data_IF_439278301442
#
_entry.id   IF_439278301442
#
_cell.length_a   1.000
_cell.length_b   1.000
_cell.length_c   1.000
_cell.angle_alpha   90.00
_cell.angle_beta   90.00
_cell.angle_gamma   90.00
#
_symmetry.space_group_name_H-M   'P 1'
#
loop_
_entity.id
_entity.type
_entity.pdbx_description
1 polymer ?
#
# COMPACT_ATOMS: atom_id res chain seq x y z
N UNK A 1 28.63 -3.49 15.31
CA UNK A 1 29.62 -2.46 16.02
C UNK A 1 31.08 -2.78 15.35
N UNK A 2 31.78 -2.29 14.56
CA UNK A 2 33.26 -2.79 14.27
C UNK A 2 33.56 -1.28 12.77
N UNK A 3 33.57 -0.18 13.17
CA UNK A 3 33.99 1.15 12.24
C UNK A 3 35.18 0.44 11.36
N UNK A 4 35.53 0.61 10.23
CA UNK A 4 36.24 1.02 9.52
C UNK A 4 36.54 2.59 8.55
N UNK A 5 37.83 2.68 9.20
CA UNK A 5 38.20 4.37 8.92
C UNK A 5 38.83 4.50 7.35
N UNK A 6 38.20 5.23 6.26
CA UNK A 6 39.07 5.21 5.34
C UNK A 6 39.51 6.09 5.03
N UNK A 7 41.26 5.92 5.27
CA UNK A 7 42.23 7.12 5.50
C UNK A 7 42.54 7.36 3.36
N UNK A 8 42.09 8.77 2.98
CA UNK A 8 42.94 8.95 1.46
C UNK A 8 44.14 9.65 1.87
N UNK A 9 45.44 8.87 0.97
CA UNK A 9 46.50 9.51 1.04
C UNK A 9 46.84 9.86 -0.68
N UNK A 10 47.17 11.31 -0.92
CA UNK A 10 47.31 11.45 -2.60
C UNK A 10 48.41 12.01 -2.52
N UNK A 11 49.18 11.03 -3.73
CA UNK A 11 49.99 11.26 -4.62
C UNK A 11 50.32 10.49 -5.52
N UNK A 12 50.04 10.77 -7.07
CA UNK A 12 50.30 10.74 -7.60
C UNK A 12 50.10 9.04 -9.19
N UNK A 13 49.84 9.38 -10.29
CA UNK A 13 49.10 8.46 -11.05
C UNK A 13 50.01 7.44 -11.76
N UNK A 14 49.98 5.94 -12.24
CA UNK A 14 49.82 5.45 -13.38
C UNK A 14 49.81 4.06 -13.25
N UNK A 15 49.13 3.36 -13.93
CA UNK A 15 48.98 1.88 -14.32
C UNK A 15 49.04 0.61 -13.76
N UNK A 16 48.06 0.12 -13.20
CA UNK A 16 47.63 -1.13 -12.42
C UNK A 16 46.55 -2.05 -13.48
N UNK A 17 47.49 -2.97 -14.63
CA UNK A 17 46.62 -3.59 -15.44
C UNK A 17 46.62 -4.91 -14.30
N UNK A 18 45.14 -5.46 -14.65
CA UNK A 18 44.55 -6.38 -14.14
C UNK A 18 42.94 -7.06 -14.47
N UNK A 19 42.92 -7.99 -15.85
CA UNK A 19 42.06 -9.03 -15.77
C UNK A 19 40.91 -9.05 -15.70
N UNK A 20 40.25 -9.35 -17.27
CA UNK A 20 38.67 -9.89 -16.89
C UNK A 20 38.27 -10.89 -16.07
N UNK A 21 36.78 -10.48 -14.84
CA UNK A 21 36.17 -11.64 -14.69
C UNK A 21 34.90 -11.00 -14.95
N UNK A 22 33.94 -11.65 -15.36
CA UNK A 22 32.63 -11.35 -15.45
C UNK A 22 31.55 -11.43 -14.23
N UNK A 23 31.17 -10.24 -13.89
CA UNK A 23 29.61 -10.57 -12.60
C UNK A 23 28.59 -9.89 -13.33
N UNK A 24 27.89 -10.72 -13.84
CA UNK A 24 26.36 -10.93 -14.64
C UNK A 24 25.43 -10.63 -13.50
N UNK A 25 25.44 -9.14 -13.13
CA UNK A 25 24.13 -8.79 -12.30
C UNK A 25 22.80 -9.55 -12.55
N UNK A 26 22.27 -10.65 -12.72
CA UNK A 26 20.77 -11.19 -13.06
C UNK A 26 19.78 -10.52 -12.14
N UNK A 27 18.95 -9.40 -12.85
CA UNK A 27 17.92 -9.00 -12.38
C UNK A 27 16.97 -10.75 -12.69
N UNK A 28 16.05 -10.80 -12.35
CA UNK A 28 15.39 -11.76 -12.69
C UNK A 28 14.28 -10.94 -13.22
N UNK A 29 13.31 -10.99 -14.54
CA UNK A 29 12.16 -10.79 -15.27
C UNK A 29 11.73 -12.12 -14.96
N UNK A 30 10.65 -12.51 -14.46
CA UNK A 30 9.32 -13.13 -14.36
C UNK A 30 8.50 -12.49 -15.09
N UNK A 31 8.74 -12.88 -16.69
CA UNK A 31 7.63 -12.97 -17.58
C UNK A 31 7.68 -14.53 -18.06
N UNK A 32 6.55 -15.27 -17.13
CA UNK A 32 6.11 -16.40 -18.17
C UNK A 32 5.03 -16.03 -18.61
N UNK A 33 4.90 -16.11 -19.60
CA UNK A 33 3.85 -16.52 -20.68
C UNK A 33 3.67 -18.10 -20.97
N UNK A 34 3.08 -18.74 -20.79
CA UNK A 34 2.76 -20.54 -21.07
C UNK A 34 1.28 -20.01 -21.55
N UNK A 35 0.95 -20.74 -22.46
CA UNK A 35 -0.57 -20.99 -23.30
C UNK A 35 -0.18 -22.65 -24.08
N UNK A 36 -0.65 -23.47 -23.57
CA UNK A 36 -1.20 -24.40 -24.12
C UNK A 36 -2.46 -25.55 -23.44
N UNK A 37 -3.45 -26.06 -24.02
CA UNK A 37 -4.46 -26.65 -23.20
C UNK A 37 -5.06 -27.85 -22.74
N UNK A 38 -5.66 -27.92 -22.19
CA UNK A 38 -6.60 -29.29 -21.97
C UNK A 38 -5.65 -30.24 -20.97
N UNK A 39 -5.79 -30.78 -19.53
CA UNK A 39 -6.50 -31.35 -19.57
C UNK A 39 -6.92 -31.91 -17.86
N UNK A 40 -7.99 -33.14 -17.78
CA UNK A 40 -8.69 -32.71 -16.14
C UNK A 40 -7.77 -33.46 -15.29
N UNK A 41 -7.93 -33.06 -13.56
CA UNK A 41 -7.79 -33.31 -12.60
C UNK A 41 -7.39 -32.35 -11.57
N UNK A 42 -8.45 -32.51 -10.70
CA UNK A 42 -8.62 -32.14 -9.20
C UNK A 42 -7.70 -31.02 -8.33
N UNK A 43 -8.33 -29.70 -9.48
CA UNK A 43 -7.63 -28.55 -8.47
C UNK A 43 -8.35 -28.08 -7.41
N UNK A 44 -7.92 -28.68 -6.01
CA UNK A 44 -8.60 -28.29 -4.52
C UNK A 44 -8.57 -26.31 -4.77
N UNK A 45 -9.82 -25.92 -5.14
CA UNK A 45 -10.34 -24.77 -4.95
C UNK A 45 -10.44 -24.73 -3.60
N UNK A 46 -9.19 -23.99 -3.12
CA UNK A 46 -9.66 -23.20 -1.75
C UNK A 46 -10.64 -22.11 -2.15
N UNK A 47 -11.40 -21.71 -2.55
CA UNK A 47 -12.24 -20.54 -2.58
C UNK A 47 -11.81 -19.85 -1.68
N UNK A 48 -11.40 -18.49 -1.66
CA UNK A 48 -11.28 -17.30 -0.76
C UNK A 48 -12.73 -16.62 -1.32
N UNK A 49 -13.67 -17.86 -1.10
CA UNK A 49 -14.74 -17.20 -0.71
C UNK A 49 -14.67 -16.38 0.67
N UNK A 50 -13.84 -15.52 1.22
CA UNK A 50 -14.10 -15.12 2.00
C UNK A 50 -15.86 -14.17 1.86
N UNK A 51 -16.92 -14.64 2.53
CA UNK A 51 -18.06 -14.22 2.38
C UNK A 51 -17.23 -12.72 2.98
N UNK A 52 -17.71 -11.89 2.28
CA UNK A 52 -17.53 -10.55 2.57
C UNK A 52 -19.13 -10.18 3.37
N UNK A 53 -19.14 -10.46 4.46
CA UNK A 53 -20.22 -10.31 5.13
C UNK A 53 -21.04 -8.74 5.13
N UNK A 54 -21.91 -8.21 4.51
CA UNK A 54 -21.63 -6.88 4.09
C UNK A 54 -22.40 -6.19 5.38
N UNK A 55 -21.10 -5.03 5.71
CA UNK A 55 -21.25 -4.05 6.96
C UNK A 55 -23.16 -4.02 7.02
N UNK A 56 -23.65 -3.58 8.24
CA UNK A 56 -24.70 -3.31 8.37
C UNK A 56 -25.27 -2.11 7.87
N UNK A 57 -25.76 -2.42 6.75
CA UNK A 57 -26.22 -0.46 5.84
C UNK A 57 -26.43 0.51 7.25
N UNK A 58 -25.86 1.52 7.08
CA UNK A 58 -26.28 2.30 8.29
C UNK A 58 -27.21 3.12 7.53
N UNK A 59 -28.34 3.71 7.83
CA UNK A 59 -29.10 4.32 7.20
C UNK A 59 -28.78 5.39 7.56
N UNK A 60 -28.54 6.67 6.51
CA UNK A 60 -28.06 7.85 6.52
C UNK A 60 -29.14 8.78 6.19
N UNK A 61 -29.42 9.55 6.82
CA UNK A 61 -30.13 10.98 6.62
C UNK A 61 -30.24 11.03 4.95
N UNK A 62 -28.95 11.46 5.16
CA UNK A 62 -28.36 12.17 3.63
C UNK A 62 -27.83 11.04 3.17
N UNK A 63 -27.81 11.08 1.78
CA UNK A 63 -27.15 9.69 0.77
C UNK A 63 -25.89 9.78 0.71
N UNK A 64 -25.12 9.16 1.50
CA UNK A 64 -23.39 9.40 1.79
C UNK A 64 -23.23 8.80 0.05
N UNK A 65 -21.64 9.40 -0.62
CA UNK A 65 -21.41 9.40 -1.56
C UNK A 65 -20.62 7.11 -1.61
N UNK A 66 -20.69 6.97 -3.01
CA UNK A 66 -20.28 5.51 -2.87
C UNK A 66 -19.17 5.56 -1.79
N UNK A 67 -18.62 4.45 -1.48
CA UNK A 67 -17.32 3.92 -0.55
C UNK A 67 -15.85 4.35 -1.87
N UNK A 68 -16.07 4.05 -2.99
CA UNK A 68 -15.22 3.80 -4.36
C UNK A 68 -15.70 4.90 -5.18
N UNK A 69 -15.33 6.14 -5.75
CA UNK A 69 -15.94 7.23 -6.71
C UNK A 69 -14.49 7.44 -7.56
N UNK A 70 -14.30 6.39 -8.69
CA UNK A 70 -12.99 6.71 -9.54
C UNK A 70 -13.43 7.91 -10.51
N UNK A 71 -12.83 8.93 -10.96
CA UNK A 71 -13.23 10.25 -12.27
C UNK A 71 -13.79 9.41 -13.41
N UNK A 72 -14.65 9.87 -14.31
CA UNK A 72 -14.95 9.08 -14.90
C UNK A 72 -13.66 9.38 -16.22
N UNK A 73 -13.25 8.24 -16.51
CA UNK A 73 -12.63 8.16 -17.74
C UNK A 73 -13.03 8.40 -18.97
N UNK A 74 -12.29 9.49 -19.68
CA UNK A 74 -12.35 10.47 -20.78
C UNK A 74 -12.04 9.37 -22.18
N UNK A 75 -12.41 8.79 -23.17
CA UNK A 75 -11.48 8.53 -24.51
C UNK A 75 -10.42 9.07 -24.81
N UNK A 76 -10.67 10.80 -24.21
CA UNK A 76 -9.41 11.37 -24.93
C UNK A 76 -7.77 11.28 -23.54
N UNK A 77 -8.49 10.68 -22.82
CA UNK A 77 -7.05 10.23 -21.49
C UNK A 77 -6.07 9.28 -22.36
N UNK A 78 -6.89 8.08 -22.80
CA UNK A 78 -6.03 6.94 -23.45
C UNK A 78 -5.35 7.70 -24.67
N UNK A 79 -5.69 9.22 -25.31
CA UNK A 79 -5.01 9.52 -26.78
C UNK A 79 -4.67 11.13 -26.50
N UNK A 80 -3.54 10.89 -26.42
CA UNK A 80 -2.92 12.70 -26.11
C UNK A 80 -3.49 13.81 -27.21
N UNK A 81 -3.19 13.01 -28.35
CA UNK A 81 -3.28 13.50 -29.30
C UNK A 81 -4.88 14.09 -29.84
N UNK A 82 -5.43 12.85 -29.67
CA UNK A 82 -7.05 13.36 -30.07
C UNK A 82 -7.70 14.77 -29.01
N UNK A 83 -7.07 15.17 -27.74
CA UNK A 83 -7.36 16.41 -27.37
C UNK A 83 -6.97 17.42 -28.04
N UNK A 84 -5.66 17.89 -29.19
CA UNK A 84 -5.91 18.63 -29.71
C UNK A 84 -7.17 18.98 -30.85
N UNK A 85 -7.69 17.78 -31.27
CA UNK A 85 -8.66 17.68 -32.31
C UNK A 85 -9.87 17.94 -31.15
N UNK A 86 -10.22 18.02 -30.20
CA UNK A 86 -11.05 18.32 -29.30
C UNK A 86 -11.20 19.78 -29.11
N UNK A 87 -9.38 20.73 -29.26
CA UNK A 87 -9.70 22.09 -29.07
C UNK A 87 -10.11 23.05 -30.50
N UNK A 88 -9.71 21.97 -31.50
CA UNK A 88 -9.88 22.31 -32.71
C UNK A 88 -11.38 22.47 -32.93
N UNK A 89 -11.86 21.59 -32.70
CA UNK A 89 -13.27 21.31 -32.67
C UNK A 89 -14.37 22.01 -31.78
N UNK A 90 -13.44 22.21 -30.85
CA UNK A 90 -14.22 23.74 -29.56
C UNK A 90 -14.39 24.80 -30.32
N UNK A 91 -13.12 25.42 -31.22
CA UNK A 91 -12.82 26.72 -31.64
C UNK A 91 -13.35 26.77 -32.30
N UNK A 92 -13.35 25.78 -33.31
CA UNK A 92 -14.69 26.14 -34.59
C UNK A 92 -15.80 26.05 -33.93
N UNK A 93 -16.62 25.04 -33.40
CA UNK A 93 -17.80 25.20 -32.39
C UNK A 93 -18.27 26.12 -31.90
N UNK A 94 -17.27 26.93 -31.48
CA UNK A 94 -17.40 28.01 -30.69
C UNK A 94 -17.71 29.02 -31.38
N UNK A 95 -17.08 29.11 -32.56
CA UNK A 95 -17.30 30.11 -33.69
C UNK A 95 -18.78 29.97 -34.39
N UNK A 96 -19.50 28.87 -34.87
CA UNK A 96 -20.75 28.46 -35.26
C UNK A 96 -21.44 28.66 -34.48
N UNK A 97 -21.76 28.40 -32.87
CA UNK A 97 -22.63 28.66 -31.86
C UNK A 97 -23.30 30.26 -31.34
N UNK A 98 -22.24 31.23 -32.01
CA UNK A 98 -22.20 32.50 -31.76
C UNK A 98 -23.36 33.03 -31.97
N UNK A 99 -24.32 32.32 -32.95
CA UNK A 99 -25.58 32.93 -33.52
C UNK A 99 -27.23 32.82 -32.86
N UNK A 100 -27.25 31.74 -32.02
CA UNK A 100 -28.14 31.33 -31.45
C UNK A 100 -28.36 30.70 -29.92
N UNK A 101 -28.53 30.94 -28.71
CA UNK A 101 -29.09 31.17 -27.67
C UNK A 101 -29.14 31.92 -26.86
N UNK A 102 -29.68 32.74 -25.98
CA UNK A 102 -29.85 33.24 -25.15
C UNK A 102 -29.48 32.19 -23.56
N UNK A 103 -29.20 32.95 -22.70
CA UNK A 103 -29.27 32.72 -21.59
C UNK A 103 -29.53 31.49 -20.87
N UNK A 104 -28.72 30.95 -20.33
CA UNK A 104 -28.54 30.05 -19.08
C UNK A 104 -27.02 30.25 -18.20
N UNK A 105 -26.71 31.26 -17.83
CA UNK A 105 -25.84 31.74 -16.85
C UNK A 105 -26.39 30.56 -15.60
N UNK A 106 -25.62 29.50 -15.93
CA UNK A 106 -25.90 28.12 -15.10
C UNK A 106 -25.12 29.05 -13.78
N UNK A 107 -25.67 29.59 -12.71
CA UNK A 107 -25.54 30.21 -11.40
C UNK A 107 -24.40 28.99 -10.86
N UNK A 108 -23.01 28.99 -10.62
CA UNK A 108 -22.20 28.50 -9.97
C UNK A 108 -23.18 28.00 -8.28
N UNK A 109 -23.85 27.31 -8.21
CA UNK A 109 -24.61 27.02 -6.58
C UNK A 109 -22.74 27.58 -6.15
N UNK A 110 -23.05 28.67 -5.59
CA UNK A 110 -22.27 28.49 -4.12
C UNK A 110 -21.88 27.58 -3.93
N UNK A 111 -20.86 26.76 -2.97
CA UNK A 111 -20.86 25.90 -2.86
C UNK A 111 -21.09 26.06 -1.34
N UNK A 112 -22.18 25.78 -0.59
CA UNK A 112 -21.89 26.06 0.84
C UNK A 112 -20.57 25.69 1.66
N UNK A 113 -19.81 27.13 2.47
CA UNK A 113 -18.89 26.51 2.96
C UNK A 113 -19.10 25.74 4.48
N UNK A 114 -19.12 24.30 3.69
CA UNK A 114 -18.65 23.18 4.97
C UNK A 114 -17.74 23.01 4.93
N UNK A 115 -16.80 24.19 5.76
CA UNK A 115 -15.55 24.07 6.51
C UNK A 115 -15.04 23.06 7.31
N UNK A 116 -15.95 22.26 7.63
CA UNK A 116 -15.75 20.59 8.26
C UNK A 116 -15.39 20.00 7.42
N UNK A 117 -13.94 19.10 8.18
CA UNK A 117 -13.30 18.56 7.76
C UNK A 117 -13.42 17.28 8.34
N UNK A 118 -14.16 16.90 7.13
CA UNK A 118 -15.06 15.12 8.31
C UNK A 118 -13.90 14.09 8.56
N UNK A 119 -12.54 14.24 8.52
CA UNK A 119 -11.95 13.14 9.40
C UNK A 119 -11.76 14.09 10.87
N UNK A 120 -11.87 15.05 11.18
CA UNK A 120 -11.86 16.11 12.57
C UNK A 120 -13.27 15.66 13.05
N UNK A 121 -14.61 15.88 12.63
CA UNK A 121 -15.83 15.49 13.17
C UNK A 121 -15.62 14.57 13.37
N UNK A 122 -14.95 12.77 12.64
CA UNK A 122 -14.84 11.84 12.98
C UNK A 122 -14.30 11.58 14.21
N UNK A 123 -13.31 12.62 14.29
CA UNK A 123 -12.64 12.03 15.74
C UNK A 123 -12.61 12.57 17.00
N UNK A 124 -13.83 13.71 16.51
CA UNK A 124 -14.99 14.53 17.96
C UNK A 124 -15.42 13.31 18.00
N UNK A 125 -16.25 13.16 17.43
CA UNK A 125 -17.27 11.98 17.66
C UNK A 125 -16.52 11.34 18.42
N UNK A 126 -15.97 10.45 18.07
CA UNK A 126 -14.92 8.97 18.63
C UNK A 126 -14.34 9.79 20.25
N UNK A 127 -14.07 10.84 20.04
CA UNK A 127 -13.41 11.17 21.05
C UNK A 127 -14.69 11.24 22.35
N UNK A 128 -15.80 11.76 22.07
CA UNK A 128 -17.15 12.18 22.56
C UNK A 128 -17.42 10.72 23.27
N UNK A 129 -17.72 9.62 22.20
CA UNK A 129 -17.90 8.67 23.08
C UNK A 129 -17.04 7.92 23.90
N UNK A 130 -15.76 7.81 23.59
CA UNK A 130 -15.02 7.27 24.87
C UNK A 130 -15.06 8.09 25.99
N UNK A 131 -15.33 9.00 25.96
CA UNK A 131 -15.53 10.36 27.28
C UNK A 131 -17.28 9.63 27.94
N UNK A 132 -17.81 9.30 26.96
CA UNK A 132 -19.46 8.56 27.54
C UNK A 132 -19.14 7.36 28.46
N UNK A 133 -18.52 6.50 27.63
CA UNK A 133 -18.04 5.38 27.72
C UNK A 133 -17.18 5.13 29.30
N UNK A 134 -16.51 5.89 29.97
CA UNK A 134 -15.67 6.86 30.79
C UNK A 134 -16.67 6.68 31.74
N UNK A 135 -17.54 8.14 31.47
CA UNK A 135 -18.53 8.51 32.64
C UNK A 135 -19.34 7.37 33.28
N UNK A 136 -19.83 6.39 31.86
CA UNK A 136 -20.66 4.79 32.57
C UNK A 136 -19.84 4.38 33.01
N UNK A 137 -18.46 4.19 33.73
CA UNK A 137 -17.68 2.99 34.12
C UNK A 137 -17.57 1.74 32.93
N UNK A 138 -18.22 2.16 32.01
CA UNK A 138 -17.23 0.56 31.04
C UNK A 138 -16.36 0.96 30.86
N UNK A 139 -15.18 1.88 30.87
CA UNK A 139 -14.11 2.09 30.53
C UNK A 139 -13.43 2.70 31.81
N UNK A 140 -12.16 1.41 32.16
CA UNK A 140 -11.22 1.65 33.01
C UNK A 140 -10.36 2.96 32.81
N UNK A 141 -9.94 3.52 34.00
CA UNK A 141 -9.48 4.72 33.99
C UNK A 141 -7.71 4.98 32.76
N UNK A 142 -7.37 3.73 33.87
CA UNK A 142 -6.04 3.36 33.19
C UNK A 142 -6.09 2.88 31.65
N UNK A 143 -6.78 2.36 30.97
CA UNK A 143 -7.30 1.47 29.33
C UNK A 143 -7.90 2.81 28.83
N UNK A 144 -8.55 3.53 29.25
CA UNK A 144 -9.16 5.27 28.45
C UNK A 144 -7.47 6.09 28.02
N UNK A 145 -6.87 5.90 28.47
CA UNK A 145 -5.79 6.93 28.42
C UNK A 145 -4.50 5.92 27.19
N UNK A 146 -4.66 4.71 26.97
CA UNK A 146 -4.81 4.08 25.61
C UNK A 146 -5.42 4.25 24.56
N UNK A 147 -7.13 4.43 24.46
CA UNK A 147 -7.26 5.06 23.74
C UNK A 147 -7.73 5.83 23.27
N UNK A 148 -7.33 7.09 24.13
CA UNK A 148 -7.20 8.34 23.90
C UNK A 148 -5.74 8.78 23.27
N UNK A 149 -4.57 8.03 23.69
CA UNK A 149 -3.32 7.76 22.85
C UNK A 149 -3.71 7.40 21.34
N UNK A 150 -4.50 6.56 21.21
CA UNK A 150 -4.84 5.80 19.50
C UNK A 150 -5.18 7.09 18.71
N UNK A 151 -6.60 7.61 19.92
CA UNK A 151 -7.28 8.92 18.86
C UNK A 151 -6.13 10.18 18.61
N UNK A 152 -5.53 10.49 19.58
CA UNK A 152 -4.75 11.26 18.79
C UNK A 152 -3.81 10.75 18.12
N UNK A 153 -3.21 9.73 17.92
CA UNK A 153 -2.46 9.17 17.16
C UNK A 153 -2.66 9.46 15.38
N UNK A 154 -4.43 9.40 15.45
CA UNK A 154 -5.39 9.20 14.50
C UNK A 154 -5.38 10.34 13.83
N UNK A 155 -5.33 11.33 14.27
CA UNK A 155 -5.53 12.60 14.93
C UNK A 155 -4.19 13.80 14.09
N UNK A 156 -2.98 12.90 14.48
CA UNK A 156 -1.61 13.22 14.13
C UNK A 156 -1.47 12.88 12.80
N UNK A 157 -1.91 11.45 11.82
CA UNK A 157 -1.82 10.72 10.73
C UNK A 157 -2.52 12.05 9.73
N UNK A 158 -3.61 12.58 10.32
CA UNK A 158 -4.71 12.83 9.22
C UNK A 158 -4.12 14.35 9.47
N UNK A 159 -3.42 15.13 10.00
CA UNK A 159 -2.18 16.36 10.16
C UNK A 159 -1.48 16.25 9.11
N UNK A 160 -0.63 14.98 9.48
CA UNK A 160 0.42 14.87 8.69
C UNK A 160 0.11 14.71 7.02
N UNK A 161 -1.11 13.47 6.56
CA UNK A 161 -1.33 13.05 5.53
C UNK A 161 -2.02 14.86 4.57
N UNK A 162 -2.64 15.92 5.68
CA UNK A 162 -3.04 17.09 5.11
C UNK A 162 -1.65 17.98 4.80
N UNK A 163 -0.69 17.88 5.42
CA UNK A 163 0.65 18.81 5.18
C UNK A 163 1.08 17.95 3.80
N UNK A 164 1.50 16.74 3.71
CA UNK A 164 1.80 16.38 2.28
C UNK A 164 0.83 16.92 1.35
N UNK A 165 -0.15 16.80 1.56
CA UNK A 165 -1.30 17.02 0.27
C UNK A 165 -1.33 18.40 0.42
N UNK A 166 -1.20 19.31 0.92
CA UNK A 166 -1.02 20.64 1.00
C UNK A 166 0.19 21.33 0.38
N UNK A 167 0.76 20.77 0.58
CA UNK A 167 2.59 21.40 0.22
C UNK A 167 2.74 20.60 -1.19
N UNK A 168 2.01 20.76 -2.50
CA UNK A 168 2.46 20.60 -3.88
C UNK A 168 3.84 21.53 -3.95
N UNK A 169 4.86 21.23 -4.72
CA UNK A 169 5.66 22.38 -5.30
C UNK A 169 4.98 23.63 -5.71
N UNK A 170 5.89 24.56 -5.60
CA UNK A 170 5.19 25.79 -6.10
C UNK A 170 5.06 25.77 -7.50
N UNK A 171 3.99 26.44 -8.25
CA UNK A 171 3.36 26.02 -9.28
C UNK A 171 4.25 26.61 -10.20
N UNK A 172 5.07 27.91 -9.85
CA UNK A 172 5.87 28.90 -10.50
C UNK A 172 7.20 28.15 -10.76
N UNK A 173 7.71 27.02 -10.30
CA UNK A 173 8.61 26.13 -10.59
C UNK A 173 8.24 25.41 -11.35
N UNK A 174 6.99 24.15 -11.61
CA UNK A 174 7.44 23.45 -12.44
C UNK A 174 6.81 24.16 -13.64
N UNK A 175 6.47 25.33 -13.50
CA UNK A 175 6.09 26.10 -14.84
C UNK A 175 7.21 26.65 -16.02
N UNK A 176 8.06 27.11 -15.16
CA UNK A 176 9.42 27.48 -15.13
C UNK A 176 10.45 26.21 -15.71
N UNK A 177 10.25 25.17 -14.63
CA UNK A 177 11.14 23.86 -15.21
C UNK A 177 10.73 23.22 -16.61
N UNK A 178 8.94 23.67 -16.75
CA UNK A 178 8.67 22.95 -18.00
C UNK A 178 9.01 24.28 -19.55
N UNK A 179 8.36 25.28 -19.23
CA UNK A 179 9.44 26.11 -20.19
C UNK A 179 10.44 26.06 -20.86
N UNK A 180 11.28 26.34 -19.15
CA UNK A 180 13.25 26.18 -20.03
C UNK A 180 13.37 24.67 -20.53
N UNK A 181 13.00 23.60 -20.29
CA UNK A 181 12.96 22.23 -20.56
C UNK A 181 12.82 22.38 -22.28
N UNK A 182 11.53 23.17 -22.70
CA UNK A 182 10.93 23.19 -23.87
C UNK A 182 11.84 24.26 -24.77
N UNK A 183 12.10 25.11 -24.37
CA UNK A 183 13.41 26.15 -24.88
C UNK A 183 14.56 25.80 -25.28
N UNK A 184 15.31 24.47 -24.42
CA UNK A 184 16.34 24.01 -24.65
C UNK A 184 16.22 22.96 -25.56
N UNK A 185 15.08 21.82 -25.73
CA UNK A 185 14.88 20.99 -26.90
C UNK A 185 14.98 22.08 -28.15
N UNK A 186 14.28 23.12 -28.51
CA UNK A 186 14.44 23.84 -29.41
C UNK A 186 14.96 24.19 -29.95
N UNK A 187 16.81 24.77 -28.98
CA UNK A 187 17.61 25.04 -29.20
C UNK A 187 18.96 23.93 -29.72
N UNK A 188 18.50 22.51 -28.95
CA UNK A 188 19.03 21.64 -29.07
C UNK A 188 20.19 21.25 -30.71
N UNK A 189 18.60 20.94 -31.87
CA UNK A 189 19.30 20.70 -32.92
C UNK A 189 20.18 21.71 -33.74
N UNK A 190 19.92 22.90 -33.13
CA UNK A 190 21.06 24.30 -33.85
C UNK A 190 22.50 24.04 -33.45
N UNK A 191 22.39 23.82 -32.20
CA UNK A 191 23.55 23.44 -31.67
C UNK A 191 24.81 22.24 -31.72
N UNK A 192 23.66 21.42 -32.24
CA UNK A 192 24.37 19.57 -32.68
C UNK A 192 24.52 19.54 -33.92
N UNK A 193 23.99 20.46 -35.19
CA UNK A 193 23.98 20.08 -36.60
C UNK A 193 25.24 20.16 -37.13
N UNK A 194 26.11 20.97 -36.87
CA UNK A 194 27.71 21.55 -37.07
C UNK A 194 28.12 20.08 -37.16
N UNK A 195 28.39 19.36 -35.90
CA UNK A 195 29.01 18.51 -36.33
C UNK A 195 28.41 17.08 -36.55
N UNK A 196 26.90 16.72 -36.16
CA UNK A 196 26.31 15.81 -36.67
C UNK A 196 25.11 15.67 -38.19
N UNK A 197 25.09 16.74 -38.59
CA UNK A 197 24.24 17.31 -39.78
C UNK A 197 22.58 15.69 -39.73
N UNK A 198 22.81 15.16 -40.69
CA UNK A 198 21.71 13.89 -40.36
C UNK A 198 21.47 13.69 -39.41
N UNK A 199 22.00 13.18 -38.70
CA UNK A 199 21.86 12.52 -37.49
C UNK A 199 21.27 13.36 -36.13
N UNK A 200 21.45 15.08 -36.27
CA UNK A 200 20.98 15.89 -35.82
C UNK A 200 19.36 15.24 -35.64
N UNK A 201 18.74 14.60 -36.53
CA UNK A 201 17.24 14.06 -36.51
C UNK A 201 17.01 13.44 -35.33
N UNK A 202 17.54 12.29 -35.61
CA UNK A 202 17.50 11.05 -34.73
C UNK A 202 17.28 11.32 -33.46
N UNK A 203 18.99 12.00 -33.33
CA UNK A 203 19.42 12.45 -31.98
C UNK A 203 18.75 13.40 -30.95
N UNK A 204 18.22 14.56 -31.84
CA UNK A 204 17.37 15.58 -30.80
C UNK A 204 15.51 14.88 -30.85
N UNK A 205 15.53 13.97 -31.93
CA UNK A 205 14.12 13.13 -31.31
C UNK A 205 13.93 12.04 -30.18
N UNK A 206 15.56 11.98 -30.24
CA UNK A 206 15.92 10.68 -28.76
C UNK A 206 15.92 11.41 -27.72
N UNK A 207 17.02 12.32 -27.61
CA UNK A 207 17.30 13.59 -26.50
C UNK A 207 15.92 14.16 -26.01
N UNK A 208 14.86 14.06 -26.80
CA UNK A 208 13.71 14.96 -26.25
C UNK A 208 12.90 13.57 -25.69
N UNK A 209 12.67 12.63 -26.32
CA UNK A 209 11.86 11.55 -25.49
C UNK A 209 12.52 11.33 -23.87
N UNK A 210 13.52 10.80 -23.97
CA UNK A 210 14.63 10.84 -22.57
C UNK A 210 14.38 12.06 -21.79
N UNK A 211 14.10 13.11 -22.19
CA UNK A 211 14.06 14.61 -21.17
C UNK A 211 12.84 14.49 -21.28
N UNK A 212 11.98 14.48 -21.70
CA UNK A 212 10.38 15.05 -21.87
C UNK A 212 9.41 13.49 -21.08
N UNK A 213 10.41 12.45 -20.93
CA UNK A 213 10.22 11.72 -20.08
C UNK A 213 10.13 11.46 -19.10
N UNK A 214 11.32 12.35 -18.68
CA UNK A 214 11.88 12.53 -17.04
C UNK A 214 11.11 13.78 -16.27
N UNK A 215 10.63 14.40 -17.26
CA UNK A 215 9.31 15.47 -16.80
C UNK A 215 8.40 15.38 -16.87
N UNK A 216 7.44 14.10 -17.43
CA UNK A 216 6.40 13.37 -16.79
C UNK A 216 6.63 12.51 -15.98
N UNK A 217 7.37 11.87 -15.51
CA UNK A 217 7.53 10.96 -14.51
C UNK A 217 8.11 11.61 -13.50
N UNK A 218 8.58 12.58 -13.58
CA UNK A 218 8.60 13.57 -12.12
C UNK A 218 7.26 14.64 -11.78
N UNK A 219 6.57 14.23 -12.70
CA UNK A 219 5.18 14.92 -12.63
C UNK A 219 3.93 14.25 -12.15
N UNK A 220 4.34 12.58 -12.27
CA UNK A 220 2.82 11.86 -12.02
C UNK A 220 3.61 11.30 -10.38
N UNK A 221 5.16 11.18 -10.08
CA UNK A 221 5.46 10.93 -8.53
C UNK A 221 4.69 11.96 -7.67
N UNK A 222 4.88 13.12 -8.23
CA UNK A 222 4.73 14.33 -7.13
C UNK A 222 3.35 13.98 -6.85
N UNK A 223 2.16 13.58 -7.01
CA UNK A 223 1.01 13.89 -6.56
C UNK A 223 0.52 12.30 -6.45
N UNK A 224 1.16 11.47 -5.09
CA UNK A 224 0.61 9.84 -4.84
C UNK A 224 -0.93 10.01 -4.92
N UNK A 225 -1.41 10.81 -4.45
CA UNK A 225 -2.76 10.77 -4.20
C UNK A 225 -3.97 10.74 -4.77
N UNK A 226 -3.36 10.78 -6.22
CA UNK A 226 -4.34 10.96 -7.05
C UNK A 226 -4.96 9.64 -7.91
N UNK A 227 -5.62 9.42 -9.09
CA UNK A 227 -6.39 8.31 -9.95
C UNK A 227 -5.29 7.57 -10.67
N UNK A 228 -4.01 8.34 -11.03
CA UNK A 228 -3.00 7.48 -12.00
C UNK A 228 -2.81 6.50 -11.76
N UNK A 229 -2.55 6.03 -13.39
CA UNK A 229 -1.98 4.14 -12.59
C UNK A 229 -0.83 3.76 -11.88
N UNK A 230 0.20 4.94 -11.81
CA UNK A 230 0.84 4.81 -10.90
C UNK A 230 1.12 5.70 -9.36
N UNK A 231 -0.40 5.42 -8.97
CA UNK A 231 -0.65 6.32 -7.73
C UNK A 231 -0.72 5.42 -7.23
N UNK A 232 -1.11 5.82 -5.59
CA UNK A 232 -1.65 5.09 -4.40
C UNK A 232 -3.03 4.18 -4.50
N UNK A 233 -3.51 3.17 -4.49
CA UNK A 233 -4.53 2.49 -4.55
C UNK A 233 -5.50 2.90 -3.11
N UNK A 234 -5.75 3.84 -2.74
CA UNK A 234 -6.67 4.48 -1.29
C UNK A 234 -7.88 3.23 -1.43
N UNK A 235 -8.68 3.47 -2.35
CA UNK A 235 -9.77 2.64 -2.46
C UNK A 235 -9.58 0.68 -1.77
N UNK A 236 -8.11 0.57 -2.49
CA UNK A 236 -7.73 -1.16 -1.84
C UNK A 236 -7.35 -0.76 -0.34
N UNK A 237 -7.21 0.34 0.29
CA UNK A 237 -6.58 0.04 1.74
C UNK A 237 -7.68 0.40 2.35
N UNK A 238 -8.72 1.23 2.19
CA UNK A 238 -10.48 1.62 2.67
C UNK A 238 -10.82 0.06 3.04
N UNK A 239 -10.48 -1.08 1.66
CA UNK A 239 -11.48 -2.05 1.50
C UNK A 239 -10.71 -3.35 2.92
N UNK A 240 -9.34 -2.96 2.68
CA UNK A 240 -9.02 -3.96 3.78
C UNK A 240 -9.20 -3.63 5.01
N UNK A 241 -8.62 -2.47 5.29
CA UNK A 241 -9.15 -2.26 6.80
C UNK A 241 -10.85 -2.20 7.02
N UNK A 242 -11.75 -2.07 6.38
CA UNK A 242 -12.83 -2.45 6.04
C UNK A 242 -13.32 -3.62 6.40
N UNK A 243 -12.65 -4.45 6.07
CA UNK A 243 -12.43 -6.27 6.25
C UNK A 243 -11.95 -6.60 7.70
N UNK A 244 -10.74 -5.69 8.41
CA UNK A 244 -9.77 -5.66 9.13
C UNK A 244 -10.82 -5.70 10.35
N UNK A 245 -11.97 -4.34 10.42
CA UNK A 245 -12.56 -3.98 11.42
C UNK A 245 -13.64 -5.18 11.57
N UNK A 246 -14.35 -5.52 10.27
CA UNK A 246 -15.41 -6.69 10.30
C UNK A 246 -14.97 -8.03 10.70
N UNK A 247 -13.36 -8.08 11.13
CA UNK A 247 -13.40 -9.10 11.47
C UNK A 247 -13.02 -9.28 13.11
N UNK A 248 -13.02 -7.85 13.43
CA UNK A 248 -12.53 -7.44 14.86
C UNK A 248 -14.25 -7.50 15.28
N UNK A 249 -15.04 -6.96 14.63
CA UNK A 249 -16.59 -7.11 15.34
C UNK A 249 -17.40 -8.25 15.13
N UNK A 250 -17.00 -8.76 14.23
CA UNK A 250 -17.75 -9.94 13.93
C UNK A 250 -17.32 -11.19 15.47
N UNK A 251 -16.06 -11.18 15.48
CA UNK A 251 -15.78 -12.16 16.54
C UNK A 251 -15.91 -11.47 17.89
N UNK A 252 -16.27 -12.20 18.81
CA UNK A 252 -16.47 -12.06 20.15
C UNK A 252 -14.68 -12.64 21.31
N UNK A 253 -14.59 -11.38 21.95
CA UNK A 253 -13.08 -11.68 22.43
C UNK A 253 -13.30 -13.71 23.22
N UNK A 254 -13.55 -14.28 22.73
CA UNK A 254 -13.22 -15.60 23.69
C UNK A 254 -12.43 -15.53 25.06
N UNK A 255 -13.29 -16.13 26.06
CA UNK A 255 -12.47 -16.21 27.40
C UNK A 255 -11.58 -17.15 27.37
N UNK A 256 -10.26 -16.69 28.19
CA UNK A 256 -9.31 -17.65 27.68
C UNK A 256 -9.56 -19.25 28.07
N UNK A 257 -10.97 -19.16 28.74
CA UNK A 257 -11.20 -20.89 29.41
C UNK A 257 -11.59 -21.73 28.44
N UNK A 258 -12.91 -20.66 27.55
CA UNK A 258 -13.31 -21.47 26.53
C UNK A 258 -12.29 -22.33 26.00
N UNK A 259 -11.25 -21.59 25.20
CA UNK A 259 -10.06 -22.46 24.43
C UNK A 259 -8.78 -22.94 24.92
N UNK A 260 -8.50 -22.88 26.02
CA UNK A 260 -7.34 -23.36 27.06
C UNK A 260 -7.85 -24.82 26.96
N UNK A 261 -9.02 -25.47 27.51
CA UNK A 261 -8.81 -26.62 28.13
C UNK A 261 -10.10 -27.44 26.93
N UNK A 262 -9.79 -27.03 26.00
CA UNK A 262 -10.66 -27.83 24.14
C UNK A 262 -9.63 -29.17 24.00
N UNK A 263 -10.15 -30.01 23.69
CA UNK A 263 -10.15 -31.06 23.25
C UNK A 263 -9.11 -31.03 22.10
N UNK A 264 -9.43 -29.95 21.26
CA UNK A 264 -8.39 -29.49 20.39
C UNK A 264 -7.40 -28.88 20.70
N UNK A 265 -7.22 -28.14 21.94
CA UNK A 265 -5.81 -27.72 22.39
C UNK A 265 -5.00 -28.99 23.06
N UNK A 266 -3.78 -29.11 21.95
CA UNK A 266 -2.90 -30.43 22.09
C UNK A 266 -1.59 -29.57 21.58
N UNK A 267 -0.70 -28.69 22.98
CA UNK A 267 0.02 -27.65 22.83
C UNK A 267 1.60 -28.65 22.18
N UNK A 268 1.31 -29.70 22.73
CA UNK A 268 2.92 -31.12 22.06
C UNK A 268 2.26 -31.77 20.86
N UNK A 269 1.73 -31.50 20.11
CA UNK A 269 1.36 -32.19 18.78
C UNK A 269 2.79 -31.73 18.00
N UNK A 270 2.80 -32.79 17.29
CA UNK A 270 2.67 -34.23 16.76
C UNK A 270 3.19 -35.23 18.08
N UNK A 271 3.92 -34.69 19.27
CA UNK A 271 4.65 -35.79 20.14
C UNK A 271 3.71 -36.04 20.89
N UNK A 272 2.89 -35.44 21.13
CA UNK A 272 1.91 -36.32 22.46
C UNK A 272 0.90 -35.35 21.76
N UNK A 273 -0.45 -36.08 21.71
CA UNK A 273 -1.79 -35.61 21.16
C UNK A 273 -2.55 -35.54 22.37
N UNK A 274 -2.14 -35.58 23.16
CA UNK A 274 -3.03 -35.00 24.82
C UNK A 274 -3.67 -33.72 24.73
N UNK A 275 -4.44 -33.72 25.24
CA UNK A 275 -5.34 -32.29 25.61
C UNK A 275 -4.59 -31.59 26.40
N UNK A 276 -4.93 -30.04 26.69
CA UNK A 276 -4.09 -29.49 27.80
C UNK A 276 -5.08 -29.95 28.93
N UNK A 277 -6.66 -30.29 28.83
CA UNK A 277 -6.73 -30.76 30.16
C UNK A 277 -6.40 -31.80 30.40
N UNK A 278 -6.27 -33.14 30.00
CA UNK A 278 -5.60 -34.26 30.35
C UNK A 278 -4.26 -34.02 30.99
N UNK A 279 -3.50 -33.43 30.06
CA UNK A 279 -1.91 -32.64 30.64
C UNK A 279 -1.83 -32.29 32.36
N UNK A 280 -2.74 -31.82 32.41
CA UNK A 280 -3.34 -30.94 34.05
C UNK A 280 -3.61 -32.27 34.97
N UNK A 281 -4.72 -32.88 34.21
CA UNK A 281 -4.96 -34.23 34.89
C UNK A 281 -4.04 -35.32 35.27
N UNK A 282 -3.15 -35.23 34.54
CA UNK A 282 -1.75 -36.18 34.82
C UNK A 282 -1.28 -36.29 35.51
N UNK A 283 -0.86 -35.12 36.10
CA UNK A 283 -0.27 -34.60 37.24
C UNK A 283 1.08 -33.37 37.18
N UNK A 284 1.95 -33.19 38.61
CA UNK A 284 2.46 -32.02 37.80
C UNK A 284 4.10 -31.78 37.04
N UNK A 285 4.11 -33.00 37.08
CA UNK A 285 5.20 -33.36 36.03
C UNK A 285 5.27 -33.99 34.71
N UNK A 286 5.45 -32.96 33.30
CA UNK A 286 5.20 -33.80 32.30
C UNK A 286 6.44 -35.01 31.94
N UNK A 287 5.95 -35.79 31.24
CA UNK A 287 6.54 -37.17 30.66
C UNK A 287 5.55 -37.39 29.23
N UNK A 288 7.11 -37.49 28.43
CA UNK A 288 7.08 -37.49 26.64
C UNK A 288 6.17 -39.08 26.81
N UNK A 289 4.99 -39.37 25.87
CA UNK A 289 4.80 -40.76 25.62
C UNK A 289 5.79 -42.06 25.71
N UNK A 290 6.39 -41.42 24.02
CA UNK A 290 8.01 -41.94 24.09
C UNK A 290 9.34 -41.95 24.33
N UNK A 291 9.48 -41.42 25.42
CA UNK A 291 10.23 -41.24 26.71
C UNK A 291 10.51 -41.85 27.55
N UNK A 292 9.91 -42.97 28.02
CA UNK A 292 9.37 -43.35 28.96
C UNK A 292 10.68 -44.36 29.83
N UNK A 293 11.80 -44.70 29.38
CA UNK A 293 12.83 -45.23 30.03
C UNK A 293 13.73 -43.97 30.35
N UNK A 294 13.91 -43.02 29.85
CA UNK A 294 15.36 -41.89 30.22
C UNK A 294 14.87 -40.50 30.21
N UNK A 295 13.68 -40.46 30.84
CA UNK A 295 13.76 -38.76 30.97
C UNK A 295 12.88 -38.00 31.93
N UNK A 296 14.23 -37.71 32.50
CA UNK A 296 13.73 -36.94 34.36
C UNK A 296 12.39 -35.87 33.51
N UNK A 297 11.64 -36.51 34.49
CA UNK A 297 10.18 -35.71 34.70
C UNK A 297 9.95 -33.76 35.17
N UNK A 298 9.19 -33.49 34.32
CA UNK A 298 9.73 -31.64 34.69
C UNK A 298 9.79 -31.07 33.52
N UNK A 299 10.92 -30.30 33.43
CA UNK A 299 11.12 -28.90 32.94
C UNK A 299 11.73 -29.72 31.47
N UNK A 300 12.85 -29.87 31.90
CA UNK A 300 13.58 -31.16 31.06
C UNK A 300 12.75 -32.00 29.99
N UNK A 301 11.73 -32.28 29.82
CA UNK A 301 10.88 -33.04 29.54
C UNK A 301 10.40 -32.07 28.64
N UNK A 302 9.63 -31.29 28.96
CA UNK A 302 9.31 -29.90 28.12
C UNK A 302 10.05 -29.47 26.83
N UNK A 303 11.16 -29.61 27.49
CA UNK A 303 12.40 -28.67 26.73
C UNK A 303 12.55 -29.70 25.40
N UNK A 304 12.80 -30.43 25.68
CA UNK A 304 13.20 -31.61 25.19
C UNK A 304 12.16 -31.79 23.79
N UNK A 305 10.89 -32.22 24.29
CA UNK A 305 10.00 -32.14 23.42
C UNK A 305 9.44 -31.23 22.27
N UNK A 306 10.03 -29.54 22.88
CA UNK A 306 9.62 -28.61 22.14
C UNK A 306 10.58 -28.52 21.17
N UNK A 307 11.82 -28.57 21.71
CA UNK A 307 13.31 -28.72 20.86
C UNK A 307 13.03 -29.84 19.70
N UNK A 308 12.57 -30.98 19.82
CA UNK A 308 12.15 -31.84 19.06
C UNK A 308 10.90 -31.56 17.79
N UNK A 309 9.76 -31.52 18.06
CA UNK A 309 8.90 -30.60 17.51
C UNK A 309 9.62 -29.70 16.46
N UNK A 310 10.45 -28.47 17.10
CA UNK A 310 10.48 -27.42 16.47
C UNK A 310 11.53 -27.80 15.32
N UNK A 311 12.41 -29.09 15.53
CA UNK A 311 13.68 -29.93 14.37
C UNK A 311 12.70 -30.45 13.49
N UNK A 312 11.66 -31.48 14.40
CA UNK A 312 10.61 -32.18 12.98
C UNK A 312 9.25 -31.33 12.31
N UNK A 313 9.49 -29.67 12.43
CA UNK A 313 8.57 -29.16 11.67
C UNK A 313 9.92 -28.21 10.99
N UNK A 314 10.94 -28.39 11.25
CA UNK A 314 11.74 -27.55 10.26
C UNK A 314 12.44 -28.55 9.28
N UNK A 315 12.51 -29.71 9.66
CA UNK A 315 13.15 -30.93 8.25
C UNK A 315 11.54 -30.88 7.62
N UNK A 316 10.38 -31.04 8.00
CA UNK A 316 9.07 -30.89 6.98
C UNK A 316 9.03 -29.90 6.09
N UNK A 317 9.28 -28.33 6.37
CA UNK A 317 8.79 -27.54 6.17
C UNK A 317 10.26 -27.10 5.11
N UNK A 318 11.32 -28.12 5.04
CA UNK A 318 12.73 -27.52 4.40
C UNK A 318 12.06 -28.32 2.99
N UNK A 319 11.18 -28.30 2.45
CA UNK A 319 10.61 -29.37 1.12
C UNK A 319 11.25 -27.80 -0.39
#
# INVERSE_FOLDING_TARGET
MTLTTLHLDASSPAAITLSTTSLLVKIPAIFVVDAKPGLWGLRFSITHTAVVLPLPRVASDRPLKPARNPPSTSIYDYIPLLRLFKWIARKVSRRARTRQSGQRYRRKRNQDLVESQIPLEIILVLSNYTAVCMSRGLLQPAIATGMTFNLTLLQDTVSNLERICNTPLPFAYQAHLRMSLWLYLLFLPFQIYNQAKWITIPGTAFASFLLLGFLEIGQEIENPFNYDLNDLDLDYFCAVVQRELHLITANTTPDPSEFLFTELNQPFAPADRRSAKELVESGTEYVAPHAADKAEPGIDSIRRTLVKGWKDVETLTRR
#
